data_IF_679669747025
#
_entry.id   IF_679669747025
#
_cell.length_a   1.000
_cell.length_b   1.000
_cell.length_c   1.000
_cell.angle_alpha   90.00
_cell.angle_beta   90.00
_cell.angle_gamma   90.00
#
_symmetry.space_group_name_H-M   'P 1'
#
loop_
_entity.id
_entity.type
_entity.pdbx_description
1 polymer ?
#
# COMPACT_ATOMS: atom_id res chain seq x y z
N UNK A 1 71.74 -85.44 -6.30
CA UNK A 1 71.76 -85.98 -7.37
C UNK A 1 73.09 -84.92 -8.13
N UNK A 2 74.23 -85.21 -8.80
CA UNK A 2 75.05 -84.50 -9.19
C UNK A 2 74.70 -83.10 -10.33
N UNK A 3 75.61 -82.17 -10.80
CA UNK A 3 75.44 -80.94 -10.84
C UNK A 3 75.60 -80.56 -12.39
N UNK A 4 75.34 -78.88 -12.78
CA UNK A 4 76.18 -78.87 -14.04
C UNK A 4 76.35 -77.14 -13.81
N UNK A 5 77.98 -77.33 -13.55
CA UNK A 5 78.46 -76.17 -14.13
C UNK A 5 78.34 -75.72 -15.64
N UNK A 6 78.97 -74.01 -15.62
CA UNK A 6 80.35 -73.13 -16.34
C UNK A 6 79.31 -72.49 -17.19
N UNK A 7 79.98 -71.05 -16.54
CA UNK A 7 81.40 -70.67 -17.25
C UNK A 7 81.04 -69.52 -17.65
N UNK A 8 81.32 -68.45 -17.32
CA UNK A 8 81.64 -66.83 -18.26
C UNK A 8 79.88 -66.08 -18.50
N UNK A 9 80.19 -65.12 -17.90
CA UNK A 9 81.04 -63.82 -17.82
C UNK A 9 80.96 -62.72 -17.35
N UNK A 10 82.12 -62.63 -16.16
CA UNK A 10 83.08 -61.94 -16.40
C UNK A 10 82.43 -59.95 -16.64
N UNK A 11 82.20 -59.22 -15.49
CA UNK A 11 82.84 -57.56 -15.16
C UNK A 11 81.30 -56.63 -15.79
N UNK A 12 80.99 -56.44 -14.84
CA UNK A 12 79.99 -55.35 -14.89
C UNK A 12 79.29 -54.69 -13.48
N UNK A 13 80.29 -54.86 -12.25
CA UNK A 13 79.82 -54.38 -11.29
C UNK A 13 80.24 -53.23 -10.65
N UNK A 14 80.82 -52.22 -11.67
CA UNK A 14 81.46 -51.05 -10.96
C UNK A 14 80.50 -50.05 -11.85
N UNK A 15 79.28 -50.06 -12.39
CA UNK A 15 78.87 -48.90 -12.66
C UNK A 15 77.19 -48.58 -12.53
N UNK A 16 77.32 -48.95 -11.21
CA UNK A 16 75.62 -48.54 -11.10
C UNK A 16 75.35 -47.58 -9.98
N UNK A 17 76.37 -46.49 -10.37
CA UNK A 17 75.05 -45.10 -9.79
C UNK A 17 75.42 -43.75 -10.60
N UNK A 18 75.52 -43.96 -11.84
CA UNK A 18 75.24 -43.11 -12.80
C UNK A 18 74.45 -43.44 -13.81
N UNK A 19 73.14 -43.92 -13.90
CA UNK A 19 72.35 -44.47 -14.83
C UNK A 19 70.98 -44.12 -13.93
N UNK A 20 70.76 -43.03 -13.52
CA UNK A 20 69.78 -42.58 -12.54
C UNK A 20 69.50 -40.78 -12.51
N UNK A 21 70.96 -40.08 -13.42
CA UNK A 21 70.35 -39.08 -13.84
C UNK A 21 70.52 -38.61 -15.61
N UNK A 22 70.62 -39.19 -16.21
CA UNK A 22 70.48 -39.21 -17.65
C UNK A 22 68.97 -39.48 -18.10
N UNK A 23 67.73 -39.76 -17.18
CA UNK A 23 66.35 -40.51 -17.80
C UNK A 23 65.47 -38.93 -17.52
N UNK A 24 65.75 -38.06 -16.49
CA UNK A 24 64.92 -36.75 -16.57
C UNK A 24 65.31 -35.72 -17.51
N UNK A 25 65.90 -35.68 -18.40
CA UNK A 25 66.42 -34.45 -19.33
C UNK A 25 65.45 -33.90 -20.68
N UNK A 26 64.73 -35.60 -20.78
CA UNK A 26 64.39 -35.20 -22.08
C UNK A 26 62.79 -35.24 -21.66
N UNK A 27 62.20 -34.64 -21.31
CA UNK A 27 60.55 -34.55 -21.64
C UNK A 27 60.42 -33.24 -21.83
N UNK A 28 60.15 -32.86 -23.05
CA UNK A 28 59.75 -31.55 -23.48
C UNK A 28 59.11 -30.48 -22.57
N UNK A 29 59.67 -30.14 -22.19
CA UNK A 29 58.81 -28.80 -21.26
C UNK A 29 57.72 -27.87 -22.50
N UNK A 30 56.97 -28.68 -22.64
CA UNK A 30 56.17 -27.91 -23.55
C UNK A 30 55.05 -26.64 -22.46
N UNK A 31 56.71 -25.84 -22.22
CA UNK A 31 56.18 -24.31 -21.49
C UNK A 31 55.09 -24.26 -22.79
N UNK A 32 54.06 -24.37 -22.72
CA UNK A 32 52.69 -23.84 -23.56
C UNK A 32 53.19 -22.22 -23.32
N UNK A 33 53.48 -21.43 -24.02
CA UNK A 33 53.04 -20.13 -24.54
C UNK A 33 52.38 -19.65 -23.92
N UNK A 34 52.19 -19.24 -22.64
CA UNK A 34 51.00 -18.31 -22.30
C UNK A 34 50.59 -16.81 -23.39
N UNK A 35 49.51 -17.37 -24.08
CA UNK A 35 49.35 -16.56 -25.41
C UNK A 35 50.02 -14.74 -25.49
N UNK A 36 50.31 -14.71 -26.29
CA UNK A 36 51.59 -13.17 -26.72
C UNK A 36 51.57 -12.28 -26.16
N UNK A 37 52.52 -12.41 -25.29
CA UNK A 37 53.28 -11.75 -24.26
C UNK A 37 52.88 -9.90 -25.09
N UNK A 38 53.07 -9.42 -26.19
CA UNK A 38 52.86 -8.67 -26.54
C UNK A 38 50.94 -7.69 -26.42
N UNK A 39 51.12 -6.90 -25.78
CA UNK A 39 49.85 -6.92 -25.65
C UNK A 39 49.25 -6.10 -27.06
N UNK A 40 47.87 -6.30 -27.24
CA UNK A 40 47.19 -5.75 -28.54
C UNK A 40 47.73 -4.50 -29.49
N UNK A 41 48.09 -4.85 -30.55
CA UNK A 41 48.65 -3.67 -31.30
C UNK A 41 47.17 -2.75 -31.37
N UNK A 42 47.67 -1.44 -30.35
CA UNK A 42 46.71 -0.28 -30.22
C UNK A 42 46.30 0.30 -28.78
N UNK A 43 45.51 1.38 -28.68
CA UNK A 43 45.28 1.50 -27.13
C UNK A 43 44.10 1.02 -26.67
N UNK A 44 44.31 -0.26 -25.80
CA UNK A 44 43.44 -0.93 -25.07
C UNK A 44 42.10 -0.12 -25.09
N UNK A 45 40.90 -0.12 -25.35
CA UNK A 45 39.53 0.41 -25.38
C UNK A 45 39.21 0.19 -24.15
N UNK A 46 38.62 1.12 -23.12
CA UNK A 46 38.76 0.87 -21.83
C UNK A 46 37.58 -0.31 -21.38
N UNK A 47 37.58 -1.26 -20.35
CA UNK A 47 37.11 -2.39 -20.41
C UNK A 47 36.46 -1.89 -19.32
N UNK A 48 36.34 -0.78 -18.49
CA UNK A 48 35.58 -0.77 -17.60
C UNK A 48 34.61 0.24 -17.80
N UNK A 49 33.12 -0.01 -17.32
CA UNK A 49 31.86 0.78 -17.93
C UNK A 49 32.17 2.06 -17.25
N UNK A 50 31.42 3.26 -17.47
CA UNK A 50 31.46 4.44 -16.86
C UNK A 50 30.41 4.24 -15.78
N UNK A 51 30.34 5.27 -14.76
CA UNK A 51 29.24 5.10 -14.00
C UNK A 51 27.90 5.48 -14.36
N UNK A 52 28.04 6.22 -15.62
CA UNK A 52 26.75 6.63 -16.30
C UNK A 52 26.12 5.43 -16.98
N UNK A 53 27.10 3.90 -17.27
CA UNK A 53 26.83 3.43 -18.12
C UNK A 53 26.29 2.52 -16.94
N UNK A 54 26.46 2.45 -16.05
CA UNK A 54 26.30 1.23 -14.84
C UNK A 54 24.84 1.97 -14.31
N UNK A 55 24.93 3.43 -14.17
CA UNK A 55 23.49 3.42 -13.52
C UNK A 55 23.46 4.53 -13.89
N UNK A 56 22.79 5.05 -15.30
CA UNK A 56 22.63 6.16 -16.21
C UNK A 56 21.20 7.20 -15.25
N UNK A 57 20.99 6.62 -14.06
CA UNK A 57 19.78 7.57 -13.51
C UNK A 57 20.69 8.70 -13.30
N UNK A 58 20.04 10.20 -12.70
CA UNK A 58 20.31 11.07 -12.56
C UNK A 58 20.21 11.21 -10.71
N UNK A 59 21.34 11.33 -9.69
CA UNK A 59 22.10 11.39 -8.46
C UNK A 59 21.13 12.26 -8.51
N UNK A 60 20.16 12.23 -6.92
CA UNK A 60 19.72 13.45 -5.62
C UNK A 60 20.52 13.41 -4.09
N UNK A 61 21.51 13.62 -3.80
CA UNK A 61 22.25 13.64 -3.10
C UNK A 61 22.25 15.06 -1.85
N UNK A 62 21.45 16.01 -2.58
CA UNK A 62 21.16 17.27 -1.00
C UNK A 62 19.88 17.98 -1.43
N UNK A 63 18.70 18.15 -0.95
CA UNK A 63 17.69 19.11 -0.63
C UNK A 63 17.61 20.55 -0.51
N UNK A 64 17.31 21.54 -0.98
CA UNK A 64 16.16 21.12 -2.28
C UNK A 64 16.37 20.47 -3.33
N UNK A 65 16.00 19.91 -3.93
CA UNK A 65 16.24 19.13 -5.26
C UNK A 65 14.99 19.71 -6.38
N UNK A 66 15.17 20.41 -7.86
CA UNK A 66 14.40 20.32 -8.55
C UNK A 66 14.22 20.06 -10.28
N UNK A 67 13.25 18.69 -10.12
CA UNK A 67 14.05 17.70 -11.43
C UNK A 67 12.81 18.72 -12.67
N UNK A 68 13.53 19.57 -13.38
CA UNK A 68 12.96 20.35 -14.32
C UNK A 68 13.03 19.61 -15.78
N UNK A 69 13.82 18.00 -15.89
CA UNK A 69 13.43 17.63 -17.08
C UNK A 69 13.01 15.77 -17.13
N UNK A 70 12.79 15.86 -18.11
CA UNK A 70 11.65 14.35 -18.21
C UNK A 70 13.04 12.95 -17.89
N UNK A 71 12.89 12.20 -17.18
CA UNK A 71 14.00 10.95 -16.97
C UNK A 71 13.65 10.35 -15.56
N UNK A 72 14.91 9.61 -15.21
CA UNK A 72 15.13 8.33 -14.10
C UNK A 72 15.81 9.15 -13.13
N UNK A 73 15.23 9.12 -11.71
CA UNK A 73 16.62 10.25 -10.76
C UNK A 73 16.66 8.95 -9.58
N UNK A 74 17.31 9.22 -8.85
CA UNK A 74 17.35 8.36 -7.53
C UNK A 74 18.35 8.83 -6.56
N UNK A 75 17.77 8.79 -5.26
CA UNK A 75 18.33 9.44 -3.76
C UNK A 75 20.10 8.49 -3.78
N UNK A 76 20.71 9.11 -3.25
CA UNK A 76 22.00 8.52 -2.53
C UNK A 76 22.08 8.32 -1.28
N UNK A 77 21.45 8.93 -0.49
CA UNK A 77 22.01 8.70 0.96
C UNK A 77 20.45 9.13 1.59
N UNK A 78 20.67 9.43 2.65
CA UNK A 78 19.71 9.51 3.66
C UNK A 78 19.88 11.73 3.45
N UNK A 79 18.28 11.79 3.28
CA UNK A 79 18.48 13.70 2.92
C UNK A 79 17.88 14.45 4.20
N UNK A 80 18.20 15.72 4.05
CA UNK A 80 16.89 16.39 5.22
C UNK A 80 16.70 17.29 4.46
N UNK A 81 15.40 18.00 4.84
CA UNK A 81 15.12 19.28 4.00
C UNK A 81 15.41 20.70 5.00
N UNK A 82 14.90 21.86 4.40
CA UNK A 82 15.52 22.96 5.20
C UNK A 82 13.99 23.69 5.22
N UNK A 83 13.79 24.64 6.02
CA UNK A 83 13.03 25.42 6.81
C UNK A 83 11.92 26.38 5.43
N UNK A 84 10.93 26.19 4.76
CA UNK A 84 10.24 27.48 4.04
C UNK A 84 10.64 26.51 2.95
N UNK A 85 11.07 24.83 2.26
CA UNK A 85 11.38 24.59 1.50
C UNK A 85 10.73 23.63 1.44
N UNK A 86 10.40 22.45 0.18
CA UNK A 86 10.07 21.72 -0.23
C UNK A 86 11.28 21.00 -0.32
N UNK A 87 10.93 19.47 -0.19
CA UNK A 87 12.35 18.66 -0.64
C UNK A 87 12.80 18.30 -1.81
N UNK A 88 11.58 17.23 -2.72
CA UNK A 88 12.18 17.83 -3.82
C UNK A 88 11.21 18.03 -4.85
N UNK A 89 11.10 19.06 -5.63
CA UNK A 89 10.01 19.34 -6.34
C UNK A 89 10.36 18.92 -7.70
N UNK A 90 8.91 18.39 -8.53
CA UNK A 90 8.98 18.21 -10.41
C UNK A 90 7.96 18.56 -11.02
N UNK A 91 9.01 19.71 -11.64
CA UNK A 91 8.12 20.61 -12.57
C UNK A 91 8.51 20.21 -13.93
N UNK A 92 8.14 19.17 -14.45
CA UNK A 92 8.05 17.88 -15.34
C UNK A 92 7.27 17.03 -15.23
N UNK A 93 6.83 16.34 -16.41
CA UNK A 93 6.46 14.81 -16.60
C UNK A 93 7.04 14.14 -16.51
N UNK A 94 7.03 12.43 -17.26
CA UNK A 94 8.06 11.48 -17.52
C UNK A 94 9.19 11.43 -16.32
N UNK A 95 8.68 11.50 -15.47
CA UNK A 95 9.70 11.41 -14.14
C UNK A 95 9.47 9.86 -13.64
N UNK A 96 10.45 9.13 -13.33
CA UNK A 96 11.02 8.28 -12.51
C UNK A 96 11.36 8.16 -11.20
N UNK A 97 10.83 8.48 -9.81
CA UNK A 97 11.59 9.19 -9.15
C UNK A 97 11.79 8.04 -8.09
N UNK A 98 13.14 7.20 -7.58
CA UNK A 98 13.73 6.04 -6.74
C UNK A 98 14.19 6.91 -5.09
N UNK A 99 13.43 6.58 -4.58
CA UNK A 99 13.92 6.61 -3.19
C UNK A 99 15.34 5.83 -2.37
N UNK A 100 15.41 4.97 -3.37
CA UNK A 100 16.40 3.89 -3.72
C UNK A 100 16.77 3.25 -1.95
N UNK A 101 15.49 3.21 -1.16
CA UNK A 101 15.48 3.04 0.09
C UNK A 101 16.29 3.65 1.44
N UNK A 102 16.67 5.22 1.24
CA UNK A 102 16.86 6.27 2.07
C UNK A 102 16.04 6.88 2.37
N UNK A 103 16.06 7.81 3.14
CA UNK A 103 15.06 8.62 4.44
C UNK A 103 15.10 10.23 3.51
N UNK A 104 14.00 10.94 3.39
CA UNK A 104 13.62 11.85 3.03
C UNK A 104 13.08 12.67 4.45
N UNK A 105 14.22 13.26 5.76
CA UNK A 105 13.34 13.96 6.98
C UNK A 105 13.37 15.82 6.70
N UNK A 106 12.51 16.09 7.02
CA UNK A 106 11.64 17.19 7.08
C UNK A 106 12.56 17.90 8.13
N UNK A 107 12.16 19.14 8.70
CA UNK A 107 12.57 20.16 9.51
C UNK A 107 11.32 20.99 9.69
N UNK A 108 11.43 21.19 11.40
CA UNK A 108 10.63 22.53 11.35
C UNK A 108 10.15 23.44 10.21
N UNK A 109 9.10 23.73 9.91
CA UNK A 109 8.72 24.54 9.15
C UNK A 109 9.14 24.29 7.86
N UNK A 110 9.78 22.78 7.36
CA UNK A 110 9.80 22.36 6.23
C UNK A 110 8.35 22.36 5.44
N UNK A 111 8.71 22.54 3.52
CA UNK A 111 7.37 22.06 2.90
C UNK A 111 7.26 21.04 2.92
N UNK A 112 6.22 20.63 1.32
CA UNK A 112 6.19 19.18 1.18
C UNK A 112 7.89 18.19 0.96
N UNK A 113 7.77 17.24 1.28
CA UNK A 113 8.76 15.97 0.83
C UNK A 113 9.49 16.30 -0.15
N UNK A 114 7.94 15.39 -1.35
CA UNK A 114 7.70 16.04 -3.13
C UNK A 114 6.68 16.33 -3.01
N UNK A 115 6.90 17.51 -4.17
CA UNK A 115 5.57 17.85 -4.71
C UNK A 115 5.46 18.31 -5.90
N UNK A 116 4.60 18.10 -6.86
CA UNK A 116 4.69 18.66 -8.43
C UNK A 116 3.75 19.36 -8.63
N UNK A 117 4.78 20.39 -8.92
CA UNK A 117 4.68 21.59 -9.15
C UNK A 117 3.65 22.44 -10.11
N UNK A 118 2.92 21.97 -10.68
CA UNK A 118 1.62 22.01 -12.37
C UNK A 118 1.31 20.94 -12.90
N UNK A 119 0.29 20.78 -13.64
CA UNK A 119 -0.59 19.40 -13.97
C UNK A 119 0.74 18.71 -15.12
N UNK A 120 1.40 17.73 -14.48
CA UNK A 120 2.37 17.19 -15.18
C UNK A 120 2.04 16.06 -14.92
N UNK A 121 2.52 14.60 -15.91
CA UNK A 121 1.77 13.39 -16.57
C UNK A 121 2.85 12.02 -16.13
N UNK A 122 2.30 11.05 -15.70
CA UNK A 122 3.21 10.14 -15.83
C UNK A 122 4.67 10.43 -14.97
N UNK A 123 4.34 10.46 -13.48
CA UNK A 123 5.13 10.28 -12.58
C UNK A 123 4.89 9.28 -11.63
N UNK A 124 6.15 8.65 -11.66
CA UNK A 124 6.30 7.44 -10.53
C UNK A 124 7.25 7.74 -8.87
N UNK A 125 6.92 7.66 -7.85
CA UNK A 125 7.79 8.10 -6.94
C UNK A 125 7.52 6.34 -6.41
N UNK A 126 8.83 5.64 -5.89
CA UNK A 126 9.13 4.64 -5.65
C UNK A 126 10.12 4.51 -4.24
N UNK A 127 9.90 3.58 -3.21
CA UNK A 127 11.24 2.67 -2.60
C UNK A 127 11.49 3.69 -1.65
N UNK A 128 11.34 3.96 -0.59
CA UNK A 128 11.79 5.02 0.33
C UNK A 128 11.10 5.56 1.91
N UNK A 129 11.93 6.08 2.84
CA UNK A 129 11.55 6.49 3.92
C UNK A 129 10.66 8.28 3.48
N UNK A 130 9.37 8.65 4.31
CA UNK A 130 9.55 9.87 4.44
C UNK A 130 9.45 10.54 5.62
N UNK A 131 9.78 11.47 6.52
CA UNK A 131 9.75 11.56 7.85
C UNK A 131 9.50 12.49 8.25
N UNK A 132 8.86 13.23 9.01
CA UNK A 132 9.09 14.54 9.83
C UNK A 132 8.77 15.73 9.13
N UNK A 133 7.90 16.05 8.23
CA UNK A 133 7.85 17.19 7.03
C UNK A 133 6.64 18.20 7.34
N UNK A 134 6.99 19.18 7.69
CA UNK A 134 6.05 20.74 7.82
C UNK A 134 4.93 20.84 7.26
N UNK A 135 5.02 20.25 5.51
CA UNK A 135 3.49 20.19 5.16
C UNK A 135 3.46 18.40 4.61
N UNK A 136 2.64 18.50 3.31
CA UNK A 136 2.31 16.88 3.28
C UNK A 136 3.86 16.03 3.15
N UNK A 137 3.94 14.22 3.07
CA UNK A 137 4.90 13.78 2.66
C UNK A 137 4.99 13.72 1.31
N UNK A 138 3.78 13.58 0.37
CA UNK A 138 4.11 13.61 -1.12
C UNK A 138 2.40 14.47 -1.38
N UNK A 139 3.31 15.23 -1.93
CA UNK A 139 1.74 15.57 -2.40
C UNK A 139 2.09 16.23 -4.39
N UNK A 140 1.33 14.88 -5.14
CA UNK A 140 1.05 15.03 -6.56
C UNK A 140 0.08 14.85 -6.37
N UNK A 141 -1.19 16.28 -6.28
CA UNK A 141 -2.50 16.49 -6.63
C UNK A 141 -2.30 17.04 -8.09
N UNK A 142 -1.26 17.88 -8.52
CA UNK A 142 -1.19 17.55 -9.65
C UNK A 142 -0.90 17.33 -10.90
N UNK A 143 -0.50 15.93 -10.09
CA UNK A 143 0.34 15.10 -11.44
C UNK A 143 -0.80 14.10 -11.40
N UNK A 144 -1.28 13.40 -13.27
CA UNK A 144 -1.94 12.66 -13.58
C UNK A 144 -1.21 11.54 -13.99
N UNK A 145 -1.70 10.47 -14.01
CA UNK A 145 -1.17 8.96 -13.88
C UNK A 145 -0.08 9.18 -13.21
N UNK A 146 -0.05 9.19 -12.13
CA UNK A 146 0.92 8.95 -11.07
C UNK A 146 0.74 7.60 -10.68
N UNK A 147 1.76 7.39 -10.32
CA UNK A 147 2.11 5.73 -9.14
C UNK A 147 3.16 6.26 -7.72
N UNK A 148 2.48 5.71 -6.46
CA UNK A 148 3.28 5.90 -5.35
C UNK A 148 3.46 4.36 -5.30
N UNK A 149 4.49 3.77 -4.77
CA UNK A 149 4.78 2.35 -4.75
C UNK A 149 5.87 2.11 -3.92
N UNK A 150 5.42 1.28 -2.61
CA UNK A 150 6.32 0.87 -1.45
C UNK A 150 6.52 2.02 -0.94
N UNK A 151 6.07 3.33 -0.52
CA UNK A 151 6.40 4.22 0.30
C UNK A 151 6.15 3.93 1.67
N UNK A 152 7.37 4.29 2.72
CA UNK A 152 7.01 4.42 4.51
C UNK A 152 6.96 6.26 4.75
N UNK A 153 5.69 6.52 4.94
CA UNK A 153 5.89 7.69 5.28
C UNK A 153 5.04 7.81 6.87
N UNK A 154 5.62 9.08 7.54
CA UNK A 154 5.74 9.05 9.22
C UNK A 154 5.83 10.27 9.51
N UNK A 155 4.54 10.86 10.37
CA UNK A 155 4.68 12.30 11.13
C UNK A 155 4.44 13.72 10.09
N UNK A 156 3.71 13.57 8.80
CA UNK A 156 3.72 14.92 8.25
C UNK A 156 2.70 15.30 8.85
N UNK A 157 2.79 16.87 8.98
CA UNK A 157 1.72 17.94 9.41
C UNK A 157 0.98 18.00 9.00
N UNK A 158 1.38 17.88 6.77
CA UNK A 158 -0.16 17.83 6.23
C UNK A 158 -0.21 16.23 5.88
N UNK A 159 -0.90 16.01 4.54
CA UNK A 159 -1.43 14.91 4.09
C UNK A 159 -0.03 13.86 4.40
N UNK A 160 -0.13 12.69 4.45
CA UNK A 160 1.04 11.58 4.22
C UNK A 160 1.26 11.92 2.45
N UNK A 161 0.09 11.20 1.80
CA UNK A 161 -0.22 11.18 0.57
C UNK A 161 -0.92 12.29 0.15
N UNK A 162 -1.17 13.22 -0.74
CA UNK A 162 -2.08 14.10 -1.63
C UNK A 162 -2.21 13.91 -2.91
N UNK A 163 -3.00 13.15 -3.75
CA UNK A 163 -3.17 12.38 -5.19
C UNK A 163 -4.61 12.57 -6.06
N UNK A 164 -4.14 12.83 -7.26
CA UNK A 164 -5.08 13.30 -8.08
C UNK A 164 -4.85 12.56 -9.15
N UNK A 165 -6.01 11.79 -9.63
CA UNK A 165 -5.35 10.75 -11.47
C UNK A 165 -4.44 9.71 -11.12
N UNK A 166 -4.31 9.34 -10.09
CA UNK A 166 -3.25 8.14 -10.44
C UNK A 166 -3.76 6.29 -9.04
N UNK A 167 -2.49 6.19 -8.82
CA UNK A 167 -2.42 4.60 -7.65
C UNK A 167 -1.09 4.96 -6.40
N UNK A 168 -1.90 4.75 -5.72
CA UNK A 168 -0.95 4.74 -4.32
C UNK A 168 -1.26 3.32 -3.44
N UNK A 169 -0.56 2.47 -4.04
CA UNK A 169 0.24 1.19 -3.59
C UNK A 169 1.18 0.66 -2.90
N UNK A 170 0.99 -0.24 -1.59
CA UNK A 170 1.80 -1.20 -0.79
C UNK A 170 2.66 0.24 0.11
N UNK A 171 1.84 1.38 0.35
CA UNK A 171 2.55 2.55 1.42
C UNK A 171 2.02 1.93 2.55
N UNK A 172 2.82 2.70 4.03
CA UNK A 172 2.82 2.51 5.08
C UNK A 172 2.40 4.05 5.54
N UNK A 173 1.27 4.43 6.04
CA UNK A 173 1.63 6.12 7.12
C UNK A 173 1.35 5.96 8.01
N UNK A 174 1.72 6.34 9.11
CA UNK A 174 1.76 6.29 10.29
C UNK A 174 1.79 7.83 11.22
N UNK A 175 0.98 7.93 12.15
CA UNK A 175 1.07 9.21 12.60
C UNK A 175 1.05 10.81 11.95
N UNK A 176 0.92 10.68 10.80
CA UNK A 176 0.31 11.67 9.30
C UNK A 176 -0.93 12.22 9.41
N UNK A 177 -1.14 13.24 8.73
CA UNK A 177 -2.76 13.86 8.61
C UNK A 177 -2.78 14.96 8.95
N UNK A 178 -3.15 16.06 8.61
CA UNK A 178 -3.89 17.15 8.72
C UNK A 178 -5.41 16.80 9.14
N UNK A 179 -6.32 16.98 7.89
CA UNK A 179 -7.82 16.49 7.50
C UNK A 179 -7.55 14.80 7.65
N UNK A 180 -6.79 14.48 6.52
CA UNK A 180 -7.08 13.27 6.64
C UNK A 180 -5.27 12.66 6.20
N UNK A 181 -5.25 11.32 6.72
CA UNK A 181 -3.49 11.03 6.20
C UNK A 181 -3.67 10.71 4.78
N UNK A 182 -4.30 9.85 4.04
CA UNK A 182 -4.42 9.70 2.56
C UNK A 182 -5.60 10.72 1.67
N UNK A 183 -5.52 11.76 1.26
CA UNK A 183 -6.39 12.20 0.49
C UNK A 183 -5.95 11.90 -1.28
N UNK A 184 -7.40 11.39 -2.02
CA UNK A 184 -7.09 11.15 -3.17
C UNK A 184 -8.29 11.84 -3.59
N UNK A 185 -8.29 11.62 -5.50
CA UNK A 185 -9.45 11.81 -6.43
C UNK A 185 -9.27 11.52 -7.43
N UNK A 186 -10.14 10.68 -8.09
CA UNK A 186 -9.88 9.63 -9.21
C UNK A 186 -8.90 8.97 -9.79
N UNK A 187 -8.72 8.09 -8.50
CA UNK A 187 -7.53 7.55 -7.74
C UNK A 187 -8.00 6.07 -7.09
N UNK A 188 -6.89 5.12 -7.39
CA UNK A 188 -6.95 3.70 -6.62
C UNK A 188 -5.99 4.03 -5.27
N UNK A 189 -6.28 3.57 -4.26
CA UNK A 189 -5.51 3.43 -3.14
C UNK A 189 -5.57 1.48 -2.67
N UNK A 190 -4.67 1.42 -3.22
CA UNK A 190 -4.78 -0.26 -2.73
C UNK A 190 -3.54 -0.58 -1.87
N UNK A 191 -3.50 -1.69 -0.98
CA UNK A 191 -2.80 -2.40 -0.51
C UNK A 191 -2.16 -1.61 0.60
N UNK A 192 -2.93 -0.68 1.31
CA UNK A 192 -1.92 0.59 2.33
C UNK A 192 -2.52 0.30 3.73
N UNK A 193 -1.60 0.81 4.45
CA UNK A 193 -1.94 0.42 5.34
C UNK A 193 -1.82 1.99 5.99
N UNK A 194 -2.80 2.10 6.65
CA UNK A 194 -2.71 3.69 7.46
C UNK A 194 -2.84 3.54 9.18
N UNK A 195 -1.90 4.28 9.53
CA UNK A 195 -2.03 4.08 11.50
C UNK A 195 -2.09 5.35 12.08
N UNK A 196 -2.80 5.53 13.19
CA UNK A 196 -2.32 6.75 14.17
C UNK A 196 -3.02 8.18 13.07
N UNK A 197 -4.05 8.14 12.12
CA UNK A 197 -4.14 9.10 11.34
C UNK A 197 -4.65 10.50 12.21
N UNK A 198 -4.07 11.51 12.37
CA UNK A 198 -4.64 12.52 13.11
C UNK A 198 -5.94 13.21 12.86
N UNK A 199 -6.58 13.04 11.42
CA UNK A 199 -7.99 13.09 11.32
C UNK A 199 -8.23 12.12 10.17
N UNK A 200 -9.06 11.73 9.46
CA UNK A 200 -9.35 11.17 8.18
C UNK A 200 -8.32 10.08 8.03
N UNK A 201 -8.85 8.64 8.28
CA UNK A 201 -7.88 7.42 7.66
C UNK A 201 -7.32 7.84 5.81
N UNK A 202 -8.47 7.81 5.31
CA UNK A 202 -8.11 7.34 3.95
C UNK A 202 -9.23 8.63 3.61
N UNK A 203 -9.74 9.41 2.81
CA UNK A 203 -10.43 10.19 2.31
C UNK A 203 -10.59 10.56 0.70
N UNK A 204 -11.46 10.14 0.07
CA UNK A 204 -11.90 10.48 -1.46
C UNK A 204 -11.83 11.46 -1.53
N UNK A 205 -12.22 12.72 -2.69
CA UNK A 205 -12.64 13.82 -2.92
C UNK A 205 -14.35 13.27 -3.66
N UNK A 206 -14.71 15.24 -2.43
CA UNK A 206 -16.03 15.18 -2.86
C UNK A 206 -16.17 15.47 -4.25
N UNK A 207 -15.71 15.88 -4.91
CA UNK A 207 -15.50 16.49 -6.27
C UNK A 207 -16.75 15.49 -7.07
N UNK A 208 -18.06 16.19 -7.31
CA UNK A 208 -18.63 15.28 -8.41
C UNK A 208 -18.37 15.31 -9.61
N UNK A 209 -17.13 15.94 -10.47
CA UNK A 209 -17.15 16.31 -11.50
C UNK A 209 -15.31 15.06 -12.10
N UNK A 210 -14.56 14.96 -11.01
CA UNK A 210 -13.77 14.03 -11.04
C UNK A 210 -13.22 12.80 -11.42
N UNK A 211 -14.45 11.84 -11.26
CA UNK A 211 -14.47 10.48 -11.76
C UNK A 211 -14.27 10.20 -10.29
N UNK A 212 -15.22 8.88 -9.96
CA UNK A 212 -14.66 7.80 -8.57
C UNK A 212 -13.49 7.55 -8.53
N UNK A 213 -13.23 7.43 -7.29
CA UNK A 213 -11.84 6.58 -6.53
C UNK A 213 -12.26 5.63 -5.92
N UNK A 214 -11.27 4.63 -6.02
CA UNK A 214 -11.29 2.99 -5.24
C UNK A 214 -10.23 2.87 -4.01
N UNK A 215 -11.24 2.57 -3.20
CA UNK A 215 -10.05 2.17 -1.81
C UNK A 215 -10.30 0.87 -1.88
N UNK A 216 -9.21 -0.16 -1.96
CA UNK A 216 -9.58 -1.25 -1.93
C UNK A 216 -8.05 -1.81 -1.32
N UNK A 217 -8.34 -3.26 -0.70
CA UNK A 217 -7.05 -4.17 0.13
C UNK A 217 -6.57 -3.42 1.56
N UNK A 218 -6.94 -2.06 1.88
CA UNK A 218 -6.28 -1.07 2.63
C UNK A 218 -6.60 -1.40 4.50
N UNK A 219 -5.89 -1.11 5.03
CA UNK A 219 -6.48 -1.64 6.68
C UNK A 219 -5.85 0.09 7.05
N UNK A 220 -6.84 0.38 7.88
CA UNK A 220 -6.77 1.58 9.01
C UNK A 220 -7.05 1.32 10.03
N UNK A 221 -6.20 1.70 10.83
CA UNK A 221 -5.87 1.60 12.29
C UNK A 221 -5.49 2.72 13.47
N UNK A 222 -6.56 3.04 14.23
CA UNK A 222 -6.80 4.05 15.27
C UNK A 222 -6.88 5.67 14.48
N UNK A 223 -7.77 5.99 13.23
CA UNK A 223 -7.59 7.30 12.70
C UNK A 223 -8.32 7.95 14.25
N UNK A 224 -8.20 9.09 14.31
CA UNK A 224 -9.07 10.23 15.45
C UNK A 224 -10.23 10.76 14.90
N UNK A 225 -10.37 10.27 13.13
CA UNK A 225 -11.41 11.05 12.87
C UNK A 225 -12.31 9.60 12.19
N UNK A 226 -12.89 9.56 11.11
CA UNK A 226 -13.40 8.60 10.64
C UNK A 226 -12.58 7.78 9.74
N UNK A 227 -12.79 6.17 9.68
CA UNK A 227 -11.48 5.62 8.97
C UNK A 227 -11.60 5.78 7.31
N UNK A 228 -12.53 6.06 7.12
CA UNK A 228 -12.68 5.97 5.45
C UNK A 228 -13.55 6.56 4.75
N UNK A 229 -13.43 8.00 4.09
CA UNK A 229 -14.84 8.58 3.35
C UNK A 229 -14.82 8.64 2.22
N UNK A 230 -15.65 8.22 1.22
CA UNK A 230 -15.87 7.72 0.25
C UNK A 230 -16.91 8.56 -0.29
N UNK A 231 -16.87 9.52 -1.49
CA UNK A 231 -17.88 10.78 -2.03
C UNK A 231 -17.81 9.92 -3.37
N UNK A 232 -18.84 9.58 -4.06
CA UNK A 232 -19.07 8.60 -5.44
C UNK A 232 -18.13 7.57 -5.79
N UNK A 233 -17.71 6.86 -4.64
CA UNK A 233 -16.38 5.99 -4.53
C UNK A 233 -16.58 4.57 -4.21
N UNK A 234 -15.79 3.88 -4.56
CA UNK A 234 -15.57 2.26 -4.09
C UNK A 234 -15.11 2.43 -3.40
N UNK A 235 -15.26 1.54 -1.52
CA UNK A 235 -14.35 0.65 -0.82
C UNK A 235 -14.91 -0.59 -0.54
N UNK A 236 -13.63 -1.56 -0.87
CA UNK A 236 -14.02 -3.31 -0.76
C UNK A 236 -13.04 -3.54 -0.17
N UNK A 237 -13.08 -5.24 0.57
CA UNK A 237 -11.96 -5.72 0.47
C UNK A 237 -11.19 -4.86 1.66
N UNK A 238 -11.67 -4.03 2.45
CA UNK A 238 -10.66 -3.51 3.51
C UNK A 238 -11.00 -3.76 5.54
N UNK A 239 -9.87 -3.20 5.82
CA UNK A 239 -10.17 -3.13 7.38
C UNK A 239 -10.02 -1.71 8.18
N UNK A 240 -11.06 -1.49 9.01
CA UNK A 240 -11.05 -0.31 9.74
C UNK A 240 -11.34 -1.20 11.28
N UNK A 241 -9.97 0.20 11.66
CA UNK A 241 -10.41 -0.70 13.52
C UNK A 241 -10.04 0.90 14.17
N UNK A 242 -10.83 0.53 15.17
CA UNK A 242 -10.76 1.87 16.52
C UNK A 242 -11.13 3.27 15.52
N UNK A 243 -11.80 3.38 14.49
CA UNK A 243 -12.03 4.77 14.18
C UNK A 243 -12.63 5.71 15.38
N UNK A 244 -11.82 6.72 15.66
CA UNK A 244 -12.09 8.12 16.73
C UNK A 244 -14.36 8.77 16.13
N UNK A 245 -14.37 8.49 14.86
CA UNK A 245 -15.66 8.55 14.57
C UNK A 245 -16.28 7.49 14.15
N UNK A 246 -16.84 7.70 12.60
CA UNK A 246 -17.50 6.25 12.30
C UNK A 246 -15.73 5.59 11.53
N UNK A 247 -16.29 3.96 11.09
CA UNK A 247 -15.42 3.69 10.75
C UNK A 247 -15.18 3.47 9.07
N UNK A 248 -16.71 3.61 8.38
CA UNK A 248 -16.82 3.83 7.14
C UNK A 248 -17.51 4.80 7.19
N UNK A 249 -17.91 5.87 6.27
CA UNK A 249 -18.83 7.35 5.74
C UNK A 249 -18.41 6.97 4.09
N UNK A 250 -20.03 6.79 3.96
CA UNK A 250 -20.69 6.71 2.52
C UNK A 250 -21.07 7.68 2.29
N UNK A 251 -21.03 8.54 0.63
CA UNK A 251 -21.93 9.73 0.31
C UNK A 251 -22.17 8.77 -1.32
N UNK A 252 -23.07 8.30 -1.54
CA UNK A 252 -23.65 8.14 -3.23
C UNK A 252 -21.90 7.09 -3.26
N UNK A 253 -21.99 6.40 -3.02
CA UNK A 253 -20.79 5.03 -2.49
C UNK A 253 -21.36 3.59 -2.04
N UNK A 254 -20.31 2.54 -2.64
CA UNK A 254 -20.48 1.40 -2.54
C UNK A 254 -19.06 1.11 -1.55
N UNK A 255 -19.69 0.12 -0.39
CA UNK A 255 -19.25 -0.53 0.35
C UNK A 255 -19.27 -2.22 0.49
N UNK A 256 -18.12 -2.79 0.39
CA UNK A 256 -18.15 -4.23 0.13
C UNK A 256 -16.97 -4.84 0.92
N UNK A 257 -17.03 -6.56 1.17
CA UNK A 257 -16.36 -7.02 1.83
C UNK A 257 -15.55 -6.28 3.17
N UNK A 258 -15.92 -5.02 3.47
CA UNK A 258 -15.08 -4.12 4.65
C UNK A 258 -15.16 -5.68 6.28
N UNK A 259 -14.05 -5.33 6.94
CA UNK A 259 -14.00 -5.65 8.26
C UNK A 259 -13.91 -4.00 8.83
N UNK A 260 -15.10 -4.16 9.74
CA UNK A 260 -15.21 -2.88 10.47
C UNK A 260 -15.32 -2.83 12.10
N UNK A 261 -14.52 -2.57 12.91
CA UNK A 261 -14.45 -2.96 14.62
C UNK A 261 -14.18 -1.68 15.47
N UNK A 262 -14.92 -1.49 16.50
CA UNK A 262 -14.61 -0.75 17.93
C UNK A 262 -14.46 0.68 17.20
N UNK A 263 -15.16 1.15 16.09
CA UNK A 263 -15.62 2.36 16.18
C UNK A 263 -16.20 3.27 17.07
N UNK A 264 -16.20 4.46 17.25
CA UNK A 264 -16.70 5.28 18.25
C UNK A 264 -18.05 5.32 18.03
N UNK A 265 -18.22 6.17 17.03
CA UNK A 265 -19.48 6.43 16.19
C UNK A 265 -19.87 4.60 15.34
N UNK A 266 -20.14 5.41 14.49
CA UNK A 266 -21.61 4.03 13.54
C UNK A 266 -20.09 3.04 12.82
N UNK A 267 -20.08 1.87 12.83
CA UNK A 267 -19.80 0.84 11.97
C UNK A 267 -19.62 1.53 10.65
N UNK A 268 -20.41 1.59 9.79
CA UNK A 268 -20.70 2.37 8.42
C UNK A 268 -21.63 3.20 8.52
N UNK A 269 -21.39 4.41 8.09
CA UNK A 269 -22.56 5.58 8.10
C UNK A 269 -22.99 5.66 6.66
N UNK A 270 -24.19 5.92 6.40
CA UNK A 270 -24.42 5.78 4.83
C UNK A 270 -25.09 6.98 4.96
N UNK A 271 -24.57 8.47 4.44
CA UNK A 271 -24.73 10.07 4.36
C UNK A 271 -25.85 10.43 3.52
N UNK A 272 -25.83 9.81 2.21
CA UNK A 272 -26.60 9.98 0.83
C UNK A 272 -27.55 8.64 0.25
N UNK A 273 -28.25 8.99 -0.34
CA UNK A 273 -29.07 8.66 -1.62
C UNK A 273 -27.85 7.52 -2.03
N UNK A 274 -28.28 6.89 -2.84
CA UNK A 274 -27.94 5.96 -3.92
C UNK A 274 -26.65 4.70 -3.38
N UNK A 275 -26.32 4.85 -2.23
CA UNK A 275 -24.93 3.88 -1.63
C UNK A 275 -25.97 2.34 -1.74
N UNK A 276 -24.63 1.52 -2.03
CA UNK A 276 -24.61 -0.02 -1.51
C UNK A 276 -23.84 -0.32 -0.36
N UNK A 277 -24.41 -1.05 0.38
CA UNK A 277 -23.60 -1.74 1.35
C UNK A 277 -24.27 -3.01 1.64
N UNK A 278 -22.87 -3.60 1.24
CA UNK A 278 -22.47 -5.16 0.62
C UNK A 278 -21.55 -6.18 1.25
N UNK A 279 -22.03 -7.75 2.19
CA UNK A 279 -21.12 -8.24 2.69
C UNK A 279 -19.80 -7.64 3.61
N UNK A 280 -20.39 -7.07 4.31
CA UNK A 280 -19.25 -6.06 5.54
C UNK A 280 -19.67 -6.55 6.65
N UNK A 281 -18.29 -6.99 7.89
CA UNK A 281 -18.56 -7.37 8.91
C UNK A 281 -18.42 -6.13 9.82
N UNK A 282 -19.38 -5.68 10.70
CA UNK A 282 -19.17 -4.77 11.67
C UNK A 282 -19.07 -5.23 12.73
N UNK A 283 -18.51 -5.01 13.69
CA UNK A 283 -18.34 -5.56 15.05
C UNK A 283 -17.99 -5.01 16.13
N UNK A 284 -18.66 -4.43 17.22
CA UNK A 284 -18.63 -4.03 18.51
C UNK A 284 -18.01 -2.32 17.90
N UNK A 285 -19.36 -1.55 16.69
CA UNK A 285 -19.20 -0.05 16.71
C UNK A 285 -19.67 0.10 17.57
N UNK A 286 -20.50 2.02 17.37
CA UNK A 286 -20.97 2.60 18.34
C UNK A 286 -20.63 2.59 19.79
N UNK A 287 -18.94 2.35 19.78
CA UNK A 287 -18.91 2.41 21.21
C UNK A 287 -19.09 3.33 22.09
N UNK A 288 -19.44 4.29 21.51
CA UNK A 288 -20.16 5.37 22.03
C UNK A 288 -21.60 5.09 22.72
N UNK A 289 -22.20 4.24 22.67
CA UNK A 289 -23.53 3.76 22.59
C UNK A 289 -24.67 5.07 22.12
N UNK A 290 -24.48 5.63 21.25
CA UNK A 290 -24.82 6.91 20.61
C UNK A 290 -26.39 6.26 19.74
N UNK A 291 -27.88 6.50 19.88
CA UNK A 291 -29.01 6.70 19.67
C UNK A 291 -28.67 7.22 18.24
N UNK A 292 -27.87 7.86 17.87
CA UNK A 292 -27.75 8.57 15.87
C UNK A 292 -26.40 7.45 15.49
N UNK A 293 -26.54 6.17 16.03
CA UNK A 293 -25.04 5.62 15.53
C UNK A 293 -25.67 3.99 15.29
N UNK A 294 -25.31 2.96 14.85
CA UNK A 294 -25.54 1.76 14.68
C UNK A 294 -24.17 1.12 14.31
N UNK A 295 -24.43 -0.28 14.39
CA UNK A 295 -23.79 -1.25 13.10
C UNK A 295 -23.11 -0.92 11.92
N UNK A 296 -24.09 -0.18 11.03
CA UNK A 296 -25.12 0.19 10.10
C UNK A 296 -25.91 1.25 10.20
N UNK A 297 -25.81 2.91 9.80
CA UNK A 297 -26.65 4.02 10.25
C UNK A 297 -26.73 4.52 9.18
N UNK A 298 -27.93 4.30 8.43
CA UNK A 298 -28.86 5.00 7.39
C UNK A 298 -29.48 6.41 7.62
N UNK A 299 -28.60 7.64 7.39
CA UNK A 299 -28.73 9.15 7.21
C UNK A 299 -29.37 9.64 5.86
N UNK A 300 -30.49 8.65 5.22
CA UNK A 300 -30.58 8.66 3.48
C UNK A 300 -31.16 7.66 2.97
N UNK A 301 -31.66 8.10 1.71
CA UNK A 301 -32.92 7.74 0.99
C UNK A 301 -32.48 6.64 0.04
N UNK A 302 -33.36 5.56 -0.21
CA UNK A 302 -32.65 4.75 -1.87
C UNK A 302 -31.79 4.33 -1.61
N UNK A 303 -31.37 3.11 -0.75
CA UNK A 303 -29.81 2.91 -0.27
C UNK A 303 -30.00 1.25 -0.39
N UNK A 304 -29.20 0.47 -0.38
CA UNK A 304 -29.38 -1.10 -0.42
C UNK A 304 -28.32 -1.59 0.68
N UNK A 305 -29.05 -2.25 1.42
CA UNK A 305 -27.96 -2.71 2.90
C UNK A 305 -28.32 -4.65 2.68
N UNK A 306 -27.12 -5.29 2.05
CA UNK A 306 -28.01 -6.55 1.77
C UNK A 306 -26.44 -7.32 2.36
N UNK A 307 -26.54 -8.36 2.56
CA UNK A 307 -25.60 -9.87 3.50
C UNK A 307 -24.21 -9.22 3.82
N UNK A 308 -24.89 -8.30 5.06
CA UNK A 308 -23.47 -7.59 6.18
C UNK A 308 -24.13 -8.53 7.29
N UNK A 309 -23.10 -8.66 8.14
CA UNK A 309 -22.70 -9.14 9.28
C UNK A 309 -22.69 -8.48 10.38
N UNK A 310 -23.44 -8.51 11.46
CA UNK A 310 -23.26 -6.81 12.44
C UNK A 310 -23.46 -7.71 13.53
N UNK A 311 -22.55 -7.82 14.43
CA UNK A 311 -22.23 -8.79 16.21
C UNK A 311 -21.90 -7.21 16.91
N UNK A 312 -22.59 -7.12 18.40
CA UNK A 312 -22.15 -6.83 19.24
C UNK A 312 -22.02 -5.37 19.05
N UNK A 313 -22.95 -4.42 18.16
CA UNK A 313 -22.90 -3.03 17.95
C UNK A 313 -24.06 -2.47 19.13
N UNK A 314 -23.71 -1.54 19.75
CA UNK A 314 -24.61 -0.91 20.76
C UNK A 314 -25.49 -0.34 20.10
N UNK A 315 -26.55 -0.32 20.61
CA UNK A 315 -27.60 0.71 19.80
C UNK A 315 -28.46 -0.10 19.32
N UNK A 316 -28.01 -0.57 17.40
CA UNK A 316 -28.67 -1.18 17.01
C UNK A 316 -27.73 -1.94 16.34
N UNK A 317 -28.17 -2.94 15.59
CA UNK A 317 -27.41 -3.47 14.35
C UNK A 317 -27.24 -2.88 13.28
N UNK A 318 -28.75 -2.50 12.59
CA UNK A 318 -29.20 -1.68 11.10
C UNK A 318 -29.99 -0.91 12.03
N UNK A 319 -29.53 0.69 11.48
CA UNK A 319 -30.60 1.88 11.97
C UNK A 319 -31.08 2.76 11.16
N UNK A 320 -32.26 3.19 10.61
CA UNK A 320 -32.39 3.94 9.78
C UNK A 320 -32.91 5.06 10.43
N UNK A 321 -32.10 6.08 10.06
CA UNK A 321 -32.44 7.30 10.88
C UNK A 321 -33.76 7.80 11.04
N UNK A 322 -34.66 8.55 11.52
CA UNK A 322 -35.88 8.79 11.98
C UNK A 322 -36.18 9.93 11.41
N UNK A 323 -35.42 10.46 10.42
CA UNK A 323 -35.98 11.76 10.31
C UNK A 323 -36.85 11.82 8.42
N UNK A 324 -37.46 10.67 8.51
CA UNK A 324 -38.11 10.44 7.43
C UNK A 324 -37.51 10.13 6.14
N UNK A 325 -36.07 9.62 5.91
CA UNK A 325 -35.39 8.68 4.75
C UNK A 325 -36.65 7.65 4.34
N UNK A 326 -36.88 7.09 3.36
CA UNK A 326 -37.90 6.13 2.78
C UNK A 326 -36.90 5.17 1.88
N UNK A 327 -37.49 4.49 1.21
CA UNK A 327 -37.07 3.36 0.22
C UNK A 327 -35.42 2.69 0.30
N UNK A 328 -35.09 2.64 1.53
CA UNK A 328 -34.21 1.81 1.75
C UNK A 328 -34.51 0.21 2.15
N UNK A 329 -33.76 -0.38 1.08
CA UNK A 329 -33.95 -1.51 1.01
C UNK A 329 -32.69 -2.81 1.99
N UNK A 330 -33.40 -3.76 3.18
CA UNK A 330 -32.32 -3.57 4.08
C UNK A 330 -33.08 -5.45 4.13
N UNK A 331 -32.24 -6.21 3.31
CA UNK A 331 -32.75 -7.74 3.35
C UNK A 331 -31.26 -8.71 3.05
N UNK A 332 -31.22 -10.03 3.83
CA UNK A 332 -30.19 -11.06 4.10
C UNK A 332 -29.40 -11.04 4.92
N UNK A 333 -29.33 -9.72 5.73
CA UNK A 333 -28.13 -9.23 7.18
C UNK A 333 -28.41 -10.18 7.83
N UNK A 334 -27.38 -10.99 8.88
CA UNK A 334 -27.54 -11.57 10.14
C UNK A 334 -26.72 -11.10 11.09
N UNK A 335 -27.64 -10.25 12.35
CA UNK A 335 -27.58 -9.23 13.37
C UNK A 335 -27.48 -10.33 14.17
N UNK A 336 -26.36 -9.91 15.63
CA UNK A 336 -26.93 -10.65 16.90
C UNK A 336 -26.78 -8.79 17.55
N UNK A 337 -28.31 -9.58 18.61
CA UNK A 337 -28.91 -8.66 19.51
C UNK A 337 -29.90 -9.36 19.72
N UNK A 338 -31.05 -8.30 20.86
CA UNK A 338 -32.20 -8.81 21.64
C UNK A 338 -33.35 -8.91 20.22
N UNK A 339 -33.22 -8.73 19.40
CA UNK A 339 -34.25 -8.67 18.29
C UNK A 339 -34.92 -7.11 18.26
N UNK A 340 -34.87 -6.92 19.44
CA UNK A 340 -35.87 -5.38 19.01
C UNK A 340 -34.60 -4.16 18.36
N UNK A 341 -33.25 -4.89 18.59
CA UNK A 341 -32.05 -3.38 18.22
C UNK A 341 -31.49 -3.83 17.37
N UNK A 342 -31.98 -5.38 16.37
CA UNK A 342 -31.40 -5.76 15.38
C UNK A 342 -31.75 -5.16 13.97
N UNK A 343 -32.45 -4.39 14.03
CA UNK A 343 -33.14 -3.76 12.79
C UNK A 343 -33.77 -2.36 12.92
N UNK A 344 -33.62 -1.12 13.48
CA UNK A 344 -34.64 -0.34 13.64
C UNK A 344 -35.07 0.75 12.17
N UNK A 345 -36.06 0.78 12.19
CA UNK A 345 -36.68 1.77 11.53
C UNK A 345 -37.77 2.98 11.69
N UNK A 346 -37.99 3.92 11.64
CA UNK A 346 -38.67 4.85 12.02
C UNK A 346 -40.37 4.70 10.98
N UNK A 347 -40.55 4.18 10.44
CA UNK A 347 -42.00 4.08 9.28
C UNK A 347 -41.93 2.90 8.74
N UNK A 348 -43.04 2.45 8.01
CA UNK A 348 -43.53 1.82 7.37
C UNK A 348 -42.92 2.02 5.44
N UNK A 349 -41.61 2.94 5.58
CA UNK A 349 -41.48 3.19 4.34
C UNK A 349 -40.37 2.58 4.01
N UNK A 350 -39.40 2.04 5.13
CA UNK A 350 -38.84 0.97 4.51
C UNK A 350 -39.01 -0.38 3.76
N UNK A 351 -37.92 -1.14 3.41
CA UNK A 351 -38.46 -2.47 2.52
C UNK A 351 -37.16 -3.17 3.04
N UNK A 352 -37.83 -3.85 4.29
CA UNK A 352 -37.60 -5.01 5.02
C UNK A 352 -37.77 -6.16 4.97
N UNK A 353 -36.53 -6.86 4.39
CA UNK A 353 -37.21 -8.55 4.73
C UNK A 353 -37.56 -8.76 6.09
N UNK A 354 -38.42 -9.74 6.46
CA UNK A 354 -38.88 -10.55 7.50
C UNK A 354 -37.60 -11.07 8.61
N UNK A 355 -37.58 -10.32 9.84
CA UNK A 355 -36.52 -10.64 10.91
C UNK A 355 -36.61 -12.39 11.19
N UNK A 356 -35.91 -13.33 10.75
CA UNK A 356 -36.10 -14.35 11.60
C UNK A 356 -35.47 -14.42 12.68
N UNK A 357 -36.21 -14.69 14.01
CA UNK A 357 -35.73 -14.69 15.27
C UNK A 357 -35.17 -16.62 15.45
N UNK A 358 -36.61 -17.54 14.93
CA UNK A 358 -36.71 -18.81 15.36
C UNK A 358 -35.45 -19.53 15.39
N UNK A 359 -35.40 -20.86 16.42
CA UNK A 359 -34.69 -21.64 16.07
C UNK A 359 -34.83 -22.83 14.92
N UNK A 360 -34.90 -23.28 14.15
CA UNK A 360 -35.17 -24.60 13.24
C UNK A 360 -35.05 -24.55 11.99
N UNK A 361 -36.05 -25.15 10.97
CA UNK A 361 -36.48 -25.06 9.40
C UNK A 361 -36.51 -23.78 9.00
N UNK A 362 -35.64 -23.55 8.17
CA UNK A 362 -35.24 -22.38 7.57
C UNK A 362 -36.21 -22.01 5.91
N UNK A 363 -37.16 -22.00 5.52
CA UNK A 363 -38.06 -22.45 4.43
C UNK A 363 -37.47 -21.51 3.94
N UNK A 364 -37.97 -21.62 2.13
CA UNK A 364 -37.42 -20.53 0.92
C UNK A 364 -38.83 -19.56 0.79
N UNK A 365 -39.53 -20.10 1.97
CA UNK A 365 -41.04 -18.49 2.07
C UNK A 365 -40.88 -17.24 1.86
N UNK A 366 -39.44 -17.06 2.50
CA UNK A 366 -38.83 -15.84 2.28
C UNK A 366 -37.17 -15.26 2.22
N UNK A 367 -36.87 -15.56 0.70
CA UNK A 367 -36.07 -15.61 0.22
C UNK A 367 -34.91 -13.82 0.56
N UNK A 368 -35.34 -13.78 1.11
CA UNK A 368 -34.67 -11.78 1.44
C UNK A 368 -34.93 -11.56 2.85
N UNK A 369 -34.85 -12.37 3.64
CA UNK A 369 -35.46 -12.71 5.68
C UNK A 369 -34.12 -12.00 5.88
N UNK A 370 -33.72 -11.46 6.64
CA UNK A 370 -33.05 -11.04 7.84
C UNK A 370 -32.68 -12.01 8.87
N UNK A 371 -31.65 -12.05 9.92
CA UNK A 371 -31.62 -13.34 10.41
C UNK A 371 -31.03 -12.70 11.65
N UNK A 372 -31.88 -12.59 13.09
CA UNK A 372 -31.46 -12.47 14.64
C UNK A 372 -30.58 -13.67 15.38
N UNK A 373 -29.71 -13.72 15.86
CA UNK A 373 -29.08 -15.48 16.48
C UNK A 373 -28.08 -14.79 17.72
#
# INVERSE_FOLDING_TARGET
MKPMSLHFLRRAAQFSCILSLAAAAFLPLSARAQGSLTPPSGAISPTMKSLDQIEPRTPISSLPYAINTPGSYYVTTNLTGITSNDGITINTGDVALDLNGFTLTGVAGSGNAIYVSAVYDNITIRNGYIVAWGGSGVNVYNGENTVLDHLSIFQTSGYAINMFGGVARNCTVDGSGGSASIYCEKSVVQDCTVINSQGIGIETGSSANDGASKISDCSVYSPAGDGMDAFDSEVSDCVVKNAGASGIYLSASTASGCHVENSFGSGIYVASPGCRITGNNCLNNNSSASTNSAGIYVAGSNNRIENNHLTANLNAGIQVDPNGYTNNIIIKNTVAGDGTNDIVTSTNAQIVGPLIITTGVITNSNPWANFSF
#
